data_IF_292844555588
#
_entry.id   IF_292844555588
#
_cell.length_a   1.000
_cell.length_b   1.000
_cell.length_c   1.000
_cell.angle_alpha   90.00
_cell.angle_beta   90.00
_cell.angle_gamma   90.00
#
_symmetry.space_group_name_H-M   'P 1'
#
loop_
_entity.id
_entity.type
_entity.pdbx_description
1 polymer ?
#
# COMPACT_ATOMS: atom_id res chain seq x y z
N UNK A 1 28.35 -4.54 -10.60
CA UNK A 1 27.82 -5.61 -10.97
C UNK A 1 26.80 -5.64 -10.94
N UNK A 2 26.22 -6.34 -12.50
CA UNK A 2 24.56 -6.11 -12.80
C UNK A 2 24.19 -7.37 -12.96
N UNK A 3 23.16 -7.99 -12.19
CA UNK A 3 22.59 -9.42 -12.59
C UNK A 3 23.73 -10.83 -12.13
N UNK A 4 24.80 -10.65 -11.69
CA UNK A 4 25.94 -11.46 -11.94
C UNK A 4 26.71 -11.70 -13.49
N UNK A 5 25.98 -10.87 -14.59
CA UNK A 5 26.83 -11.48 -15.44
C UNK A 5 27.69 -9.99 -15.92
N UNK A 6 27.45 -8.72 -15.82
CA UNK A 6 28.10 -7.82 -16.22
C UNK A 6 28.52 -7.00 -14.93
N UNK A 7 30.00 -6.23 -15.44
CA UNK A 7 30.67 -5.43 -14.84
C UNK A 7 31.29 -4.12 -15.24
N UNK A 8 31.15 -3.07 -15.09
CA UNK A 8 31.38 -1.65 -15.21
C UNK A 8 32.55 -0.51 -14.55
N UNK A 9 33.24 -0.43 -14.85
CA UNK A 9 34.08 0.66 -13.91
C UNK A 9 33.37 2.35 -14.30
N UNK A 10 32.80 2.38 -13.40
CA UNK A 10 31.83 3.74 -13.36
C UNK A 10 32.49 4.65 -13.21
N UNK A 11 33.74 4.79 -12.62
CA UNK A 11 35.19 6.29 -13.06
C UNK A 11 35.65 6.33 -14.22
N UNK A 12 35.36 5.38 -15.41
CA UNK A 12 35.41 5.66 -16.64
C UNK A 12 34.90 5.58 -17.55
N UNK A 13 33.45 4.76 -17.28
CA UNK A 13 32.08 4.34 -17.96
C UNK A 13 31.41 4.80 -16.82
N UNK A 14 30.68 5.71 -16.68
CA UNK A 14 29.53 6.28 -15.79
C UNK A 14 27.98 5.79 -16.27
N UNK A 15 28.56 5.60 -17.89
CA UNK A 15 27.32 5.30 -18.69
C UNK A 15 27.09 3.68 -19.33
N UNK A 16 27.98 3.06 -18.51
CA UNK A 16 27.68 1.65 -18.60
C UNK A 16 27.72 1.15 -20.02
N UNK A 17 28.49 1.62 -20.46
CA UNK A 17 28.68 1.29 -22.04
C UNK A 17 29.34 -0.06 -22.21
N UNK A 18 30.52 -0.25 -22.01
CA UNK A 18 31.54 -1.15 -21.75
C UNK A 18 31.20 -1.94 -20.62
N UNK A 19 30.95 -3.33 -21.12
CA UNK A 19 30.93 -4.27 -20.33
C UNK A 19 32.52 -5.55 -20.17
N UNK A 20 32.86 -4.83 -18.80
CA UNK A 20 34.39 -5.85 -18.81
C UNK A 20 34.02 -6.89 -17.66
N UNK A 21 33.21 -7.68 -17.54
CA UNK A 21 32.87 -9.27 -16.21
C UNK A 21 33.93 -10.00 -17.16
N UNK A 22 33.94 -10.26 -18.53
CA UNK A 22 35.02 -11.11 -19.25
C UNK A 22 36.55 -11.19 -18.93
N UNK A 23 36.91 -9.82 -18.74
CA UNK A 23 38.48 -9.18 -18.27
C UNK A 23 38.78 -9.16 -16.87
N UNK A 24 37.79 -8.99 -15.72
CA UNK A 24 37.44 -9.36 -14.58
C UNK A 24 37.13 -10.44 -13.91
N UNK A 25 37.60 -11.17 -14.18
CA UNK A 25 36.61 -12.63 -13.69
C UNK A 25 37.06 -12.58 -12.08
N UNK A 26 37.81 -11.92 -11.47
CA UNK A 26 38.30 -12.20 -10.55
C UNK A 26 37.67 -11.51 -9.64
N UNK A 27 37.11 -10.11 -9.79
CA UNK A 27 36.51 -9.05 -9.35
C UNK A 27 35.47 -9.77 -9.02
N UNK A 28 34.42 -10.21 -10.18
CA UNK A 28 33.12 -10.80 -10.40
C UNK A 28 32.83 -11.68 -9.38
N UNK A 29 33.77 -12.45 -8.74
CA UNK A 29 33.99 -13.43 -7.98
C UNK A 29 34.01 -13.07 -7.01
N UNK A 30 34.78 -12.23 -6.71
CA UNK A 30 34.76 -11.26 -5.09
C UNK A 30 33.39 -10.61 -5.08
N UNK A 31 32.60 -9.66 -5.61
CA UNK A 31 31.73 -9.33 -5.86
C UNK A 31 30.37 -10.16 -5.56
N UNK A 32 30.06 -11.18 -6.44
CA UNK A 32 29.51 -12.38 -6.06
C UNK A 32 29.86 -12.81 -4.79
N UNK A 33 30.59 -12.84 -4.23
CA UNK A 33 31.00 -13.45 -2.81
C UNK A 33 30.66 -12.42 -1.55
N UNK A 34 30.35 -11.20 -1.83
CA UNK A 34 30.02 -9.95 -1.48
C UNK A 34 28.91 -10.12 -1.43
N UNK A 35 28.49 -10.20 -2.10
CA UNK A 35 26.73 -10.23 -2.45
C UNK A 35 26.28 -11.31 -1.59
N UNK A 36 27.19 -12.07 -2.05
CA UNK A 36 25.93 -13.49 -1.28
C UNK A 36 26.40 -13.30 0.44
N UNK A 37 27.45 -12.89 0.66
CA UNK A 37 27.09 -12.90 2.39
C UNK A 37 26.66 -11.57 2.76
N UNK A 38 26.12 -10.21 1.82
CA UNK A 38 25.32 -9.12 2.28
C UNK A 38 23.62 -9.84 2.34
N UNK A 39 23.70 -10.58 1.64
CA UNK A 39 22.56 -11.40 1.19
C UNK A 39 21.97 -12.61 2.53
N UNK A 40 22.82 -13.22 2.54
CA UNK A 40 22.54 -14.68 3.94
C UNK A 40 22.64 -13.37 5.33
N UNK A 41 23.58 -12.67 5.74
CA UNK A 41 23.05 -11.68 6.45
C UNK A 41 21.94 -10.72 6.51
N UNK A 42 21.01 -10.57 5.73
CA UNK A 42 20.36 -9.93 5.14
C UNK A 42 18.77 -10.83 5.39
N UNK A 43 19.27 -11.52 5.00
CA UNK A 43 17.92 -12.90 5.45
C UNK A 43 16.89 -13.04 7.10
N UNK A 44 17.76 -13.10 8.01
CA UNK A 44 16.85 -13.49 8.86
C UNK A 44 16.13 -12.47 9.32
N UNK A 45 16.59 -11.00 8.90
CA UNK A 45 15.86 -9.58 8.95
C UNK A 45 14.20 -9.59 8.22
N UNK A 46 13.98 -10.59 7.34
CA UNK A 46 12.92 -10.76 6.55
C UNK A 46 12.32 -10.92 7.79
N UNK A 47 12.11 -11.82 8.45
CA UNK A 47 11.26 -12.16 9.59
C UNK A 47 10.35 -11.03 10.56
N UNK A 48 11.28 -9.75 10.11
CA UNK A 48 10.95 -8.54 11.37
C UNK A 48 9.50 -8.24 10.17
N UNK A 49 8.47 -7.94 10.43
CA UNK A 49 7.27 -7.67 9.61
C UNK A 49 7.05 -6.16 9.99
N UNK A 50 7.55 -4.95 9.27
CA UNK A 50 7.55 -3.88 9.92
C UNK A 50 5.77 -3.49 9.95
N UNK A 51 5.50 -2.69 11.66
CA UNK A 51 4.18 -2.17 11.33
C UNK A 51 4.04 -0.79 11.46
N UNK A 52 3.03 -0.40 11.18
CA UNK A 52 2.18 0.71 11.19
C UNK A 52 1.84 1.32 12.61
N UNK A 53 2.57 2.36 13.21
CA UNK A 53 1.66 2.70 14.44
C UNK A 53 0.56 3.17 14.55
N UNK A 54 -0.61 2.58 15.29
CA UNK A 54 -1.66 3.38 15.38
C UNK A 54 -2.04 3.82 16.85
N UNK A 55 -2.73 4.86 17.11
CA UNK A 55 -3.00 5.27 18.45
C UNK A 55 -2.19 6.53 18.96
N UNK A 56 -1.15 6.61 18.68
CA UNK A 56 -0.32 7.29 19.00
C UNK A 56 -0.27 8.85 19.19
N UNK A 57 -0.36 9.76 19.68
CA UNK A 57 -0.87 11.05 20.42
C UNK A 57 -0.60 11.67 19.02
N UNK A 58 1.17 11.74 18.65
CA UNK A 58 1.97 12.57 17.61
C UNK A 58 1.34 12.23 16.40
N UNK A 59 0.62 10.87 16.28
CA UNK A 59 -0.23 10.62 14.88
C UNK A 59 -1.36 10.20 14.94
N UNK A 60 -2.33 11.04 15.09
CA UNK A 60 -3.71 10.66 15.45
C UNK A 60 -4.45 12.13 14.65
N UNK A 61 -5.34 11.12 13.40
CA UNK A 61 -5.70 9.59 13.27
C UNK A 61 -4.24 9.66 12.23
N UNK A 62 -3.67 8.26 12.13
CA UNK A 62 -3.24 7.39 11.40
C UNK A 62 -3.64 7.04 10.32
N UNK A 63 -2.93 7.29 8.93
CA UNK A 63 -3.62 6.92 7.52
C UNK A 63 -3.28 5.53 7.02
N UNK A 64 -3.75 4.16 6.67
CA UNK A 64 -3.34 3.32 6.17
C UNK A 64 -3.70 3.47 4.36
N UNK A 65 -2.60 2.88 3.59
CA UNK A 65 -2.75 3.35 1.86
C UNK A 65 -2.64 1.69 1.71
N UNK A 66 -3.03 1.81 0.36
CA UNK A 66 -3.63 0.21 0.13
C UNK A 66 -1.99 0.10 -0.67
N UNK A 67 -1.01 0.49 -1.05
CA UNK A 67 0.38 0.17 -1.25
C UNK A 67 1.08 -0.63 0.05
N UNK A 68 0.56 -0.51 1.04
CA UNK A 68 1.35 -0.92 2.42
C UNK A 68 0.64 -2.42 2.68
N UNK A 69 0.06 -3.03 1.72
CA UNK A 69 -0.71 -4.24 1.88
C UNK A 69 0.52 -5.53 1.56
N UNK A 70 0.45 -6.06 2.92
CA UNK A 70 0.95 -7.64 2.55
C UNK A 70 -0.23 -8.15 2.24
N UNK A 71 -0.05 -8.90 0.82
CA UNK A 71 -0.57 -9.47 -0.27
C UNK A 71 0.23 -10.48 -0.61
N UNK A 72 -0.21 -11.75 -1.27
CA UNK A 72 0.72 -12.55 -2.36
C UNK A 72 0.51 -11.70 -3.84
N UNK A 73 -0.31 -10.96 -4.43
CA UNK A 73 -0.80 -9.66 -5.57
C UNK A 73 -0.14 -8.93 -5.41
N UNK A 74 -0.31 -7.51 -6.38
CA UNK A 74 0.07 -6.48 -6.60
C UNK A 74 -0.40 -5.72 -5.86
N UNK A 75 -0.47 -4.50 -4.76
CA UNK A 75 -0.51 -3.93 -4.18
C UNK A 75 -0.69 -2.88 -5.11
N UNK A 76 -2.27 -1.82 -4.86
CA UNK A 76 -2.44 -1.00 -5.82
C UNK A 76 -1.11 0.46 -5.45
N UNK A 77 -0.84 0.15 -5.96
CA UNK A 77 0.75 1.50 -5.94
C UNK A 77 0.77 2.46 -6.48
N UNK A 78 -0.52 2.91 -7.27
CA UNK A 78 -0.36 4.24 -8.22
C UNK A 78 -1.47 4.58 -8.23
N UNK A 79 -1.82 5.84 -8.53
CA UNK A 79 -3.70 6.82 -8.67
C UNK A 79 -4.36 6.02 -9.95
N UNK A 80 -3.75 5.31 -11.40
CA UNK A 80 -4.80 4.65 -12.31
C UNK A 80 -5.26 3.40 -11.64
N UNK A 81 -4.31 3.01 -10.70
CA UNK A 81 -4.97 1.48 -10.03
C UNK A 81 -6.20 1.70 -9.56
N UNK A 82 -5.98 2.77 -8.84
CA UNK A 82 -7.28 3.53 -7.87
C UNK A 82 -8.32 3.40 -8.94
N UNK A 83 -8.42 4.95 -10.03
CA UNK A 83 -9.01 4.92 -10.85
C UNK A 83 -10.18 4.00 -11.67
N UNK A 84 -9.17 2.79 -11.97
CA UNK A 84 -9.76 1.67 -12.64
C UNK A 84 -10.44 1.13 -11.82
N UNK A 85 -10.09 0.82 -10.25
CA UNK A 85 -11.13 0.31 -9.15
C UNK A 85 -9.59 -1.30 -9.50
N UNK A 86 -8.73 -1.54 -9.11
CA UNK A 86 -7.66 -2.38 -9.54
C UNK A 86 -8.16 -3.22 -8.09
N UNK A 87 -8.42 -4.25 -8.34
CA UNK A 87 -8.66 -5.74 -7.79
C UNK A 87 -7.73 -6.27 -7.01
N UNK A 88 -7.59 -6.21 -5.72
CA UNK A 88 -6.60 -6.54 -4.67
C UNK A 88 -7.34 -6.66 -3.46
N UNK A 89 -6.48 -7.43 -2.39
CA UNK A 89 -6.41 -7.06 -1.38
C UNK A 89 -5.58 -7.61 -0.49
N UNK A 90 -5.02 -7.08 0.48
CA UNK A 90 -3.95 -7.47 1.60
C UNK A 90 -4.41 -6.97 3.18
N UNK A 91 -3.54 -7.61 3.86
CA UNK A 91 -3.51 -6.87 5.20
C UNK A 91 -2.62 -5.95 5.47
N UNK A 92 -2.77 -4.56 6.44
CA UNK A 92 -2.12 -3.81 6.79
C UNK A 92 -1.56 -3.96 8.12
N UNK A 93 -0.13 -4.64 8.38
CA UNK A 93 0.47 -5.00 9.92
C UNK A 93 0.56 -3.79 10.47
N UNK A 94 -0.20 -3.92 11.82
CA UNK A 94 -0.22 -2.56 12.50
C UNK A 94 0.21 -2.82 13.87
N UNK A 95 0.55 -1.67 14.58
CA UNK A 95 0.82 -2.23 16.07
C UNK A 95 -0.19 -0.88 16.71
N UNK A 96 -0.83 -1.14 17.78
CA UNK A 96 -1.71 -0.45 18.26
C UNK A 96 -1.18 0.05 19.66
N UNK A 97 -0.87 1.28 19.86
CA UNK A 97 0.60 2.02 20.59
C UNK A 97 -0.42 2.24 22.06
N UNK A 98 -1.89 2.65 21.50
CA UNK A 98 -2.54 3.00 22.92
C UNK A 98 -3.81 2.15 22.66
N UNK A 99 -4.69 1.29 23.93
CA UNK A 99 -5.88 0.62 24.25
C UNK A 99 -6.87 1.72 23.85
N UNK A 100 -8.14 1.27 23.21
CA UNK A 100 -9.28 2.15 23.43
C UNK A 100 -10.25 1.86 22.62
N UNK A 101 -10.63 3.20 22.23
CA UNK A 101 -12.04 3.40 21.38
C UNK A 101 -11.55 3.78 20.21
N UNK A 102 -11.60 3.44 18.99
CA UNK A 102 -10.86 3.50 17.33
C UNK A 102 -12.67 4.05 16.18
N UNK A 103 -12.33 5.27 15.48
CA UNK A 103 -13.18 5.26 14.82
C UNK A 103 -12.20 4.96 13.82
N UNK A 104 -12.82 3.63 12.85
CA UNK A 104 -12.02 3.62 11.59
C UNK A 104 -12.90 3.28 10.21
N UNK A 105 -12.33 4.48 9.31
CA UNK A 105 -12.99 5.04 8.14
C UNK A 105 -12.41 4.57 6.98
N UNK A 106 -13.37 3.47 6.38
CA UNK A 106 -12.98 2.58 5.03
C UNK A 106 -13.10 4.08 3.80
N UNK A 107 -12.19 4.28 2.73
CA UNK A 107 -12.30 5.16 1.95
C UNK A 107 -11.52 4.02 0.64
N UNK A 108 -12.39 5.03 -0.63
CA UNK A 108 -12.37 4.27 -1.65
C UNK A 108 -11.20 5.60 -2.09
N UNK A 109 -11.53 6.61 -1.91
CA UNK A 109 -10.81 7.44 -2.98
C UNK A 109 -9.98 8.53 -1.50
N UNK A 110 -8.46 8.96 -1.99
CA UNK A 110 -8.14 9.93 -0.88
C UNK A 110 -9.22 10.70 -0.21
N UNK A 111 -8.83 10.82 0.88
CA UNK A 111 -10.29 12.30 1.62
C UNK A 111 -9.98 13.14 1.60
N UNK A 112 -9.20 14.01 1.16
CA UNK A 112 -8.93 15.25 0.24
C UNK A 112 -9.69 15.44 -1.02
N UNK A 113 -10.41 14.40 -1.51
CA UNK A 113 -10.97 14.52 -2.86
C UNK A 113 -12.65 15.02 -2.36
N UNK A 114 -12.92 14.55 -1.21
CA UNK A 114 -14.21 13.95 -0.62
C UNK A 114 -15.01 13.72 -1.67
N UNK A 115 -14.59 12.35 -2.72
CA UNK A 115 -15.17 11.67 -3.52
C UNK A 115 -16.37 10.84 -2.87
N UNK A 116 -17.50 10.48 -3.36
CA UNK A 116 -18.08 9.26 -2.58
C UNK A 116 -17.99 7.20 -3.30
N UNK A 117 -17.72 6.64 -2.11
CA UNK A 117 -17.53 5.44 -2.66
C UNK A 117 -17.51 4.93 -3.91
N UNK A 118 -18.87 5.59 -5.04
CA UNK A 118 -19.31 5.07 -5.71
C UNK A 118 -18.35 6.24 -7.13
N UNK A 119 -17.93 7.17 -6.47
CA UNK A 119 -17.86 8.16 -7.46
C UNK A 119 -16.83 8.19 -8.83
N UNK A 120 -17.11 8.35 -10.01
CA UNK A 120 -15.93 8.50 -10.89
C UNK A 120 -14.65 9.56 -10.39
N UNK A 121 -13.65 9.65 -10.55
CA UNK A 121 -13.17 10.78 -10.18
C UNK A 121 -13.30 11.46 -11.30
N UNK A 122 -12.86 13.04 -11.97
CA UNK A 122 -13.15 13.67 -12.79
C UNK A 122 -11.40 13.92 -13.79
N UNK A 123 -11.32 13.81 -14.76
CA UNK A 123 -10.19 13.53 -15.46
C UNK A 123 -9.35 15.12 -14.48
N UNK A 124 -7.88 14.34 -14.46
CA UNK A 124 -6.91 15.84 -14.07
C UNK A 124 -6.38 15.88 -15.68
N UNK A 125 -6.70 17.05 -15.84
CA UNK A 125 -5.79 17.73 -16.83
C UNK A 125 -4.46 17.61 -17.55
N UNK A 126 -4.30 17.51 -18.81
CA UNK A 126 -2.46 17.38 -18.79
C UNK A 126 -1.98 18.85 -18.16
N UNK A 127 -0.36 19.16 -17.95
CA UNK A 127 0.08 19.83 -17.33
C UNK A 127 0.97 20.63 -18.52
N UNK A 128 0.86 21.87 -19.54
CA UNK A 128 1.23 22.04 -20.78
C UNK A 128 3.31 22.69 -20.53
N UNK A 129 3.92 22.21 -21.26
CA UNK A 129 5.25 21.99 -20.50
C UNK A 129 6.04 21.28 -19.70
N UNK A 130 5.83 20.44 -19.23
CA UNK A 130 5.94 18.81 -18.65
C UNK A 130 5.69 17.74 -19.38
N UNK A 131 6.02 16.69 -18.16
CA UNK A 131 5.34 15.17 -19.30
C UNK A 131 4.02 14.69 -18.55
N UNK A 132 3.96 15.59 -17.69
CA UNK A 132 2.47 15.25 -17.05
C UNK A 132 1.29 15.31 -18.08
N UNK A 133 0.65 14.05 -18.45
CA UNK A 133 -0.04 13.82 -19.25
C UNK A 133 -1.46 13.97 -18.42
N UNK A 134 -2.87 13.81 -19.06
CA UNK A 134 -4.37 13.92 -18.64
C UNK A 134 -3.98 12.62 -18.22
N UNK A 135 -5.08 12.31 -17.03
CA UNK A 135 -5.28 11.09 -16.44
C UNK A 135 -6.44 10.67 -17.16
N UNK A 136 -6.61 9.10 -17.34
CA UNK A 136 -8.29 8.53 -17.32
C UNK A 136 -9.55 9.11 -16.59
N UNK A 137 -10.10 8.56 -16.87
CA UNK A 137 -11.45 8.91 -16.02
C UNK A 137 -11.65 7.93 -15.01
N UNK A 138 -12.31 8.01 -13.42
CA UNK A 138 -12.41 7.34 -12.99
C UNK A 138 -13.32 6.73 -13.36
N UNK A 139 -13.38 4.65 -12.68
CA UNK A 139 -14.67 3.97 -12.51
C UNK A 139 -15.49 4.13 -11.95
N UNK A 140 -16.72 4.14 -11.94
CA UNK A 140 -17.63 4.16 -10.75
C UNK A 140 -17.51 2.39 -10.29
N UNK A 141 -17.23 2.70 -8.71
CA UNK A 141 -17.79 1.06 -8.11
C UNK A 141 -19.01 1.14 -7.15
N UNK A 142 -20.10 0.31 -7.43
CA UNK A 142 -21.51 0.10 -7.09
C UNK A 142 -21.00 -0.36 -5.62
N UNK A 143 -20.63 0.14 -4.65
CA UNK A 143 -20.00 -0.45 -3.14
C UNK A 143 -20.87 -0.34 -2.11
N UNK A 144 -21.80 -1.45 -1.87
CA UNK A 144 -22.87 -1.98 -1.46
C UNK A 144 -22.74 -2.10 0.46
N UNK A 145 -21.53 -2.73 0.54
CA UNK A 145 -21.13 -3.23 1.88
C UNK A 145 -19.85 -2.82 1.95
N UNK A 146 -19.35 -2.64 3.44
CA UNK A 146 -17.80 -2.64 3.63
C UNK A 146 -17.49 -3.49 4.92
N UNK A 147 -16.77 -4.20 5.47
CA UNK A 147 -16.41 -5.27 6.15
C UNK A 147 -14.85 -4.70 6.95
N UNK A 148 -14.39 -5.04 7.97
CA UNK A 148 -13.50 -4.61 8.83
C UNK A 148 -13.20 -5.59 10.13
N UNK A 149 -11.57 -6.36 10.24
CA UNK A 149 -11.25 -7.30 10.77
C UNK A 149 -10.24 -6.76 11.27
N UNK A 150 -9.93 -6.59 12.60
CA UNK A 150 -8.79 -6.30 12.96
C UNK A 150 -8.67 -7.28 14.68
N UNK A 151 -7.97 -7.45 15.03
CA UNK A 151 -7.45 -8.59 16.22
C UNK A 151 -9.50 -9.21 16.62
N UNK A 152 -10.43 -9.08 17.49
CA UNK A 152 -11.12 -10.10 17.46
C UNK A 152 -12.35 -9.15 17.15
N UNK A 153 -12.39 -7.71 16.63
CA UNK A 153 -13.34 -7.23 15.97
C UNK A 153 -13.47 -7.97 14.18
N UNK A 154 -14.82 -8.51 13.92
CA UNK A 154 -15.50 -8.88 12.69
C UNK A 154 -16.46 -8.89 12.74
N UNK A 155 -16.77 -7.72 12.10
CA UNK A 155 -18.25 -6.80 11.44
C UNK A 155 -18.26 -6.25 10.03
N UNK A 156 -19.19 -6.49 9.24
CA UNK A 156 -19.99 -6.04 7.90
C UNK A 156 -21.12 -4.56 8.05
N UNK A 157 -20.86 -4.52 7.66
CA UNK A 157 -22.11 -2.82 7.33
C UNK A 157 -22.47 -2.90 5.86
N UNK A 158 -23.86 -2.90 5.54
CA UNK A 158 -23.92 -2.62 4.30
C UNK A 158 -24.09 -0.58 4.38
N UNK A 159 -23.41 -0.14 3.09
CA UNK A 159 -22.87 1.26 3.07
C UNK A 159 -23.93 1.68 2.35
N UNK A 160 -24.20 3.02 1.94
CA UNK A 160 -24.65 3.80 1.00
C UNK A 160 -23.34 4.32 -0.02
N UNK A 161 -23.09 3.79 -1.16
CA UNK A 161 -22.20 4.27 -2.21
C UNK A 161 -22.04 5.41 -2.21
N UNK A 162 -22.83 6.61 -2.45
CA UNK A 162 -22.98 7.54 -2.26
C UNK A 162 -22.18 8.59 -1.14
N UNK A 163 -22.00 7.65 -0.26
CA UNK A 163 -21.37 8.64 1.21
C UNK A 163 -19.45 8.29 0.62
N UNK A 164 -19.09 8.94 1.31
CA UNK A 164 -17.46 9.37 1.08
C UNK A 164 -16.62 8.11 1.96
N UNK A 165 -17.00 7.74 3.18
CA UNK A 165 -16.15 6.66 3.76
C UNK A 165 -17.40 5.74 4.76
N UNK A 166 -17.23 4.17 4.96
CA UNK A 166 -17.70 3.28 5.64
C UNK A 166 -16.91 3.31 7.00
N UNK A 167 -17.55 3.77 8.02
CA UNK A 167 -17.17 3.99 9.79
C UNK A 167 -17.42 2.60 10.11
N UNK A 168 -16.48 2.52 11.22
CA UNK A 168 -16.72 1.29 12.13
C UNK A 168 -16.01 1.52 13.29
N UNK A 169 -16.51 1.93 14.42
CA UNK A 169 -16.42 2.19 16.04
C UNK A 169 -15.98 0.64 16.53
N UNK A 170 -14.71 0.54 17.01
CA UNK A 170 -13.92 -0.29 17.56
C UNK A 170 -12.70 -0.21 18.62
N UNK A 171 -13.26 -1.25 19.89
CA UNK A 171 -12.33 -1.42 20.90
C UNK A 171 -10.72 -1.81 20.43
N UNK A 172 -9.87 -1.62 20.55
CA UNK A 172 -8.22 -2.34 20.52
C UNK A 172 -7.78 -2.25 21.40
N UNK A 173 -7.75 -3.09 22.32
CA UNK A 173 -5.96 -3.54 23.08
C UNK A 173 -4.81 -3.35 22.12
N UNK A 174 -3.60 -2.58 23.23
CA UNK A 174 -2.17 -2.55 22.43
C UNK A 174 -2.06 -3.55 22.30
N UNK A 175 -0.75 -3.64 21.01
CA UNK A 175 -0.04 -4.28 20.48
C UNK A 175 -0.40 -4.72 19.46
N UNK A 176 0.45 -5.95 19.02
CA UNK A 176 0.12 -6.23 17.14
C UNK A 176 -0.82 -6.68 16.59
N UNK A 177 -1.16 -6.51 15.13
CA UNK A 177 -2.29 -6.89 14.60
C UNK A 177 -2.62 -6.58 13.43
N UNK A 178 -3.61 -7.82 12.66
CA UNK A 178 -3.48 -7.36 10.97
C UNK A 178 -4.69 -6.74 11.14
N UNK A 179 -4.83 -5.59 10.40
CA UNK A 179 -6.17 -4.95 9.96
C UNK A 179 -5.92 -5.57 8.39
N UNK A 180 -6.97 -5.90 8.01
CA UNK A 180 -8.34 -5.99 6.67
C UNK A 180 -9.42 -5.68 6.46
N UNK A 181 -9.46 -5.07 5.09
CA UNK A 181 -10.97 -4.35 4.52
C UNK A 181 -11.42 -4.98 3.90
N UNK A 182 -12.45 -5.15 3.28
CA UNK A 182 -13.34 -5.36 2.25
C UNK A 182 -14.45 -4.39 1.67
N UNK A 183 -14.86 -4.02 0.41
CA UNK A 183 -15.62 -3.61 0.25
C UNK A 183 -16.19 -4.48 -0.72
N UNK A 184 -17.50 -4.69 -0.39
CA UNK A 184 -18.66 -5.67 -1.56
C UNK A 184 -19.21 -4.85 -3.02
N UNK A 185 -19.04 -5.13 -4.19
CA UNK A 185 -19.58 -4.45 -5.17
C UNK A 185 -21.20 -5.45 -4.93
N UNK A 186 -21.91 -4.51 -6.00
CA UNK A 186 -23.72 -4.78 -5.79
C UNK A 186 -23.56 -6.21 -6.69
N UNK A 187 -22.27 -6.83 -7.89
CA UNK A 187 -21.87 -7.69 -8.34
C UNK A 187 -21.53 -9.19 -7.50
N UNK A 188 -21.34 -8.50 -6.09
CA UNK A 188 -20.75 -9.00 -4.92
C UNK A 188 -19.35 -10.04 -5.22
N UNK A 189 -18.26 -8.93 -6.27
CA UNK A 189 -17.28 -8.93 -6.44
C UNK A 189 -16.18 -8.40 -5.26
N UNK A 190 -15.45 -8.17 -4.52
CA UNK A 190 -14.79 -7.67 -3.21
C UNK A 190 -13.16 -7.16 -3.72
N UNK A 191 -13.17 -6.02 -2.93
CA UNK A 191 -11.63 -5.33 -3.30
C UNK A 191 -11.32 -4.83 -1.82
N UNK A 192 -10.03 -5.07 -1.08
CA UNK A 192 -10.06 -4.01 -0.18
C UNK A 192 -9.75 -2.45 0.09
N UNK A 193 -10.30 -1.59 1.07
CA UNK A 193 -10.25 -0.50 1.14
C UNK A 193 -9.05 -0.07 0.97
N UNK A 194 -9.32 1.33 0.05
CA UNK A 194 -7.44 1.68 -0.56
C UNK A 194 -6.64 3.05 0.41
N UNK A 195 -7.88 3.73 0.90
CA UNK A 195 -7.20 3.76 2.09
C UNK A 195 -8.33 3.67 3.75
N UNK A 196 -7.56 3.93 4.32
CA UNK A 196 -8.16 3.59 6.24
C UNK A 196 -7.64 4.79 6.91
N UNK A 197 -8.58 5.61 7.53
CA UNK A 197 -8.11 6.59 8.60
C UNK A 197 -8.64 5.63 9.94
N UNK A 198 -7.39 5.41 10.84
CA UNK A 198 -7.55 5.46 12.16
C UNK A 198 -7.32 6.27 13.18
N UNK A 199 -8.81 7.00 13.60
CA UNK A 199 -8.51 7.56 15.00
C UNK A 199 -8.80 7.42 16.21
N UNK A 200 -8.27 7.44 17.48
CA UNK A 200 -8.27 7.11 18.71
C UNK A 200 -9.38 8.18 19.00
N UNK A 201 -10.94 7.91 19.61
CA UNK A 201 -11.74 8.97 20.24
C UNK A 201 -11.70 8.40 21.56
N UNK A 202 -11.51 7.64 22.31
CA UNK A 202 -11.57 7.57 24.07
C UNK A 202 -10.39 6.58 24.31
#
# INVERSE_FOLDING_TARGET
>A
MVDSTELYNLETDPEQRENIASMHPEKMKQFKEAYDQWWQDLLPTYNDLPRIYVGHEKENPTKLYCHDWHTEGDSPWHERHIRTGYRDNGYWAIHVDQPGTYSVKLRRWPEETQLALNAEAPIRPAKEGTSVSASKPGKSLPITKARLKVQHFNSEIKVDSTQKYAEFKVDLTEGEAELQTWFTLDNNETLGAYFVSLEKIE
#
